data_IF_590928247743
#
_entry.id   IF_590928247743
#
_cell.length_a   1.000
_cell.length_b   1.000
_cell.length_c   1.000
_cell.angle_alpha   90.00
_cell.angle_beta   90.00
_cell.angle_gamma   90.00
#
_symmetry.space_group_name_H-M   'P 1'
#
loop_
_entity.id
_entity.type
_entity.pdbx_description
1 polymer ?
#
# COMPACT_ATOMS: atom_id res chain seq x y z
N UNK A 1 -17.57 -11.43 5.14
CA UNK A 1 -17.34 -10.27 4.89
C UNK A 1 -16.48 -9.87 6.10
N UNK A 2 -16.14 -10.62 7.20
CA UNK A 2 -15.35 -10.07 7.86
C UNK A 2 -13.77 -11.28 7.58
N UNK A 3 -13.77 -12.45 7.15
CA UNK A 3 -12.35 -12.86 7.01
C UNK A 3 -12.29 -12.41 5.37
N UNK A 4 -12.76 -12.19 4.64
CA UNK A 4 -12.27 -11.07 3.54
C UNK A 4 -11.49 -10.05 3.69
N UNK A 5 -11.94 -8.95 4.70
CA UNK A 5 -11.49 -8.17 5.07
C UNK A 5 -10.40 -8.21 5.93
N UNK A 6 -10.51 -9.13 6.68
CA UNK A 6 -9.44 -9.49 7.34
C UNK A 6 -7.99 -10.01 7.02
N UNK A 7 -8.46 -10.76 5.94
CA UNK A 7 -7.02 -11.48 4.78
C UNK A 7 -6.54 -10.17 4.49
N UNK A 8 -6.94 -9.44 3.68
CA UNK A 8 -6.70 -8.31 2.63
C UNK A 8 -6.16 -7.43 3.66
N UNK A 9 -6.55 -7.02 5.01
CA UNK A 9 -5.73 -6.09 5.77
C UNK A 9 -4.66 -6.65 6.34
N UNK A 10 -4.51 -7.86 6.54
CA UNK A 10 -3.45 -8.58 6.82
C UNK A 10 -2.25 -8.75 5.86
N UNK A 11 -2.56 -9.42 4.90
CA UNK A 11 -1.74 -9.27 3.66
C UNK A 11 -1.55 -8.11 2.99
N UNK A 12 -1.93 -7.00 3.13
CA UNK A 12 -1.00 -5.73 3.07
C UNK A 12 -0.36 -5.50 3.98
N UNK A 13 -0.22 -5.62 5.03
CA UNK A 13 0.31 -4.94 6.05
C UNK A 13 2.06 -6.30 6.48
N UNK A 14 1.30 -7.28 5.92
CA UNK A 14 2.75 -8.10 6.02
C UNK A 14 3.64 -7.61 4.80
N UNK A 15 3.07 -7.24 3.69
CA UNK A 15 3.67 -6.54 2.68
C UNK A 15 4.64 -5.37 2.73
N UNK A 16 3.78 -4.48 3.75
CA UNK A 16 4.18 -3.49 3.95
C UNK A 16 5.63 -3.31 5.40
N UNK A 17 5.84 -4.50 5.99
CA UNK A 17 6.57 -4.73 6.20
C UNK A 17 7.95 -5.09 5.82
N UNK A 18 7.54 -6.18 4.56
CA UNK A 18 8.31 -6.27 3.48
C UNK A 18 8.95 -4.96 3.16
N UNK A 19 8.14 -3.90 2.70
CA UNK A 19 8.74 -3.06 2.11
C UNK A 19 9.71 -1.85 2.75
N UNK A 20 9.27 -2.16 3.98
CA UNK A 20 10.20 -1.36 5.28
C UNK A 20 11.79 -2.13 5.19
N UNK A 21 11.80 -3.19 5.16
CA UNK A 21 13.27 -3.96 4.84
C UNK A 21 13.83 -3.88 3.93
N UNK A 22 12.92 -3.82 2.38
CA UNK A 22 13.29 -3.55 1.25
C UNK A 22 14.23 -2.23 1.00
N UNK A 23 13.82 -1.24 1.64
CA UNK A 23 13.67 0.20 1.20
C UNK A 23 15.30 0.10 1.57
N UNK A 24 15.55 -0.48 2.67
CA UNK A 24 17.59 -0.37 3.23
C UNK A 24 18.48 -0.79 1.75
N UNK A 25 17.97 -2.13 1.75
CA UNK A 25 18.14 -2.38 0.33
C UNK A 25 17.89 -1.74 -1.78
N UNK A 26 17.47 -0.99 -1.49
CA UNK A 26 17.47 -0.30 -2.48
C UNK A 26 18.30 0.87 -2.39
N UNK A 27 18.91 1.64 -1.51
CA UNK A 27 20.17 2.59 -1.71
C UNK A 27 21.33 2.53 -1.98
N UNK A 28 21.81 2.99 -2.57
CA UNK A 28 22.98 2.87 -3.16
C UNK A 28 24.28 2.72 -2.09
N UNK A 29 25.39 1.37 -2.11
CA UNK A 29 26.11 1.72 -0.62
C UNK A 29 26.69 2.47 -0.34
N UNK A 30 27.04 3.50 -1.01
CA UNK A 30 28.03 4.50 -0.53
C UNK A 30 26.65 5.58 0.41
N UNK A 31 25.53 5.67 -0.09
CA UNK A 31 24.77 6.29 1.11
C UNK A 31 23.91 5.68 2.32
N UNK A 32 24.43 4.25 2.42
CA UNK A 32 23.91 3.59 3.25
C UNK A 32 25.33 3.81 4.76
N UNK A 33 26.48 3.99 4.20
CA UNK A 33 27.74 3.88 5.21
C UNK A 33 27.79 5.65 5.39
N UNK A 34 27.06 6.44 5.35
CA UNK A 34 27.58 7.94 4.75
C UNK A 34 26.47 8.81 6.39
N UNK A 35 26.11 7.99 7.07
CA UNK A 35 25.28 8.37 8.41
C UNK A 35 24.05 8.73 8.38
N UNK A 36 23.51 9.55 7.21
CA UNK A 36 22.59 10.62 6.85
C UNK A 36 21.62 9.43 5.98
N UNK A 37 22.15 7.66 5.83
CA UNK A 37 21.32 7.11 5.01
C UNK A 37 20.07 6.66 5.50
N UNK A 38 19.88 6.83 6.49
CA UNK A 38 18.32 6.53 7.57
C UNK A 38 16.75 8.04 6.79
N UNK A 39 17.54 8.54 6.06
CA UNK A 39 16.05 10.10 5.48
C UNK A 39 16.07 9.14 4.52
N UNK A 40 17.06 8.69 3.61
CA UNK A 40 16.69 8.43 2.48
C UNK A 40 15.82 7.58 2.47
N UNK A 41 16.37 6.10 3.37
CA UNK A 41 15.62 4.71 3.61
C UNK A 41 13.98 5.68 3.53
N UNK A 42 13.60 6.21 4.60
CA UNK A 42 12.58 6.45 4.37
C UNK A 42 11.47 7.05 3.08
N UNK A 43 12.54 7.96 2.58
CA UNK A 43 12.00 8.16 1.61
C UNK A 43 11.77 7.22 0.32
N UNK A 44 12.97 6.37 0.22
CA UNK A 44 12.47 5.16 -0.43
C UNK A 44 11.30 4.32 -0.18
N UNK A 45 11.07 4.05 1.14
CA UNK A 45 9.92 3.32 1.78
C UNK A 45 8.79 3.92 1.92
N UNK A 46 8.21 5.86 1.61
CA UNK A 46 7.51 6.04 1.34
C UNK A 46 7.02 5.82 -0.49
N UNK A 47 8.33 5.48 -1.28
CA UNK A 47 8.30 5.86 -2.74
C UNK A 47 7.59 4.54 -3.25
N UNK A 48 8.07 3.21 -2.12
CA UNK A 48 7.59 2.21 -2.54
C UNK A 48 6.23 1.97 -2.12
N UNK A 49 5.82 2.53 -0.88
CA UNK A 49 4.54 2.33 0.07
C UNK A 49 3.27 3.03 -1.35
N UNK A 50 3.73 3.84 -1.54
CA UNK A 50 2.54 4.70 -2.49
C UNK A 50 2.83 4.02 -3.69
N UNK A 51 3.60 3.03 -4.34
CA UNK A 51 3.65 2.44 -5.37
C UNK A 51 2.54 1.25 -5.20
N UNK A 52 3.09 0.48 -4.01
CA UNK A 52 2.45 -0.64 -3.64
C UNK A 52 0.84 -0.29 -3.44
N UNK A 53 0.64 0.67 -2.55
CA UNK A 53 -1.07 1.33 -2.21
C UNK A 53 -1.90 1.56 -3.34
N UNK A 54 -1.59 2.05 -4.64
CA UNK A 54 -1.69 2.48 -6.04
C UNK A 54 -2.12 0.63 -6.09
N UNK A 55 -1.30 0.23 -6.43
CA UNK A 55 -1.55 -1.97 -7.03
C UNK A 55 -2.64 -2.07 -6.13
N UNK A 56 -2.62 -1.95 -5.06
CA UNK A 56 -3.51 -2.39 -4.26
C UNK A 56 -5.16 -1.68 -4.00
N UNK A 57 -5.38 -0.75 -4.22
CA UNK A 57 -6.59 0.18 -4.83
C UNK A 57 -6.80 -0.08 -6.30
N UNK A 58 -6.35 -0.57 -7.09
CA UNK A 58 -6.42 -1.11 -8.61
C UNK A 58 -6.93 -2.29 -8.21
N UNK A 59 -6.35 -3.28 -7.69
CA UNK A 59 -6.76 -4.84 -7.71
C UNK A 59 -8.12 -4.87 -6.87
N UNK A 60 -8.27 -4.03 -5.44
CA UNK A 60 -9.64 -4.07 -4.74
C UNK A 60 -10.68 -3.69 -5.83
N UNK A 61 -10.59 -2.53 -6.29
CA UNK A 61 -11.42 -2.03 -7.38
C UNK A 61 -11.97 -2.68 -8.39
N UNK A 62 -11.02 -3.58 -9.15
CA UNK A 62 -11.17 -4.79 -10.27
C UNK A 62 -11.90 -5.82 -9.20
N UNK A 63 -11.70 -6.01 -8.25
CA UNK A 63 -12.59 -6.96 -7.30
C UNK A 63 -13.83 -6.68 -6.85
N UNK A 64 -14.15 -5.23 -6.68
CA UNK A 64 -15.10 -4.66 -6.72
C UNK A 64 -16.14 -4.61 -8.09
N UNK A 65 -15.37 -4.59 -9.33
CA UNK A 65 -16.10 -4.42 -10.54
C UNK A 65 -16.46 -6.11 -10.66
N UNK A 66 -15.73 -7.09 -10.49
CA UNK A 66 -16.19 -8.81 -10.51
C UNK A 66 -17.18 -9.17 -9.36
N UNK A 67 -17.18 -8.53 -8.61
CA UNK A 67 -18.43 -8.85 -7.90
C UNK A 67 -20.09 -8.06 -7.68
N UNK A 68 -19.86 -6.99 -8.85
CA UNK A 68 -20.80 -6.36 -9.32
C UNK A 68 -21.63 -7.34 -10.76
N UNK A 69 -20.26 -7.62 -11.04
CA UNK A 69 -20.38 -8.81 -12.37
C UNK A 69 -21.47 -10.02 -11.73
N UNK A 70 -21.29 -10.25 -10.50
CA UNK A 70 -21.73 -11.85 -10.04
C UNK A 70 -22.58 -11.31 -8.81
N UNK A 71 -23.41 -10.10 -8.92
CA UNK A 71 -24.97 -9.76 -8.16
C UNK A 71 -24.44 -9.56 -6.49
N UNK A 72 -22.52 -9.99 -6.03
CA UNK A 72 -22.58 -10.27 -4.81
C UNK A 72 -22.49 -9.00 -4.11
N UNK A 73 -23.79 -8.20 -3.76
CA UNK A 73 -23.38 -6.92 -3.08
C UNK A 73 -22.82 -6.89 -1.65
N UNK A 74 -23.01 -7.66 -0.79
CA UNK A 74 -22.33 -7.72 0.55
C UNK A 74 -21.01 -7.62 0.42
N UNK A 75 -20.25 -8.47 -0.88
CA UNK A 75 -18.91 -8.18 -0.93
C UNK A 75 -18.41 -7.16 -1.95
N UNK A 76 -19.14 -6.72 -2.88
CA UNK A 76 -18.73 -4.88 -3.21
C UNK A 76 -18.81 -4.06 -2.43
N UNK A 77 -19.62 -4.14 -1.62
CA UNK A 77 -19.95 -2.89 -0.17
C UNK A 77 -18.52 -3.26 0.40
N UNK A 78 -18.21 -4.10 0.74
CA UNK A 78 -17.19 -4.78 1.64
C UNK A 78 -15.45 -4.20 0.86
N UNK A 79 -15.38 -4.20 -0.60
CA UNK A 79 -14.86 -3.76 -1.50
C UNK A 79 -14.16 -2.73 -1.53
N UNK A 80 -15.44 -1.87 -1.86
CA UNK A 80 -15.58 -0.75 -1.97
C UNK A 80 -15.14 0.45 -0.59
N UNK A 81 -15.22 -0.41 0.56
CA UNK A 81 -14.88 0.02 1.43
C UNK A 81 -13.44 -0.01 1.87
N UNK A 82 -12.74 -0.99 1.53
CA UNK A 82 -11.30 -1.13 1.59
C UNK A 82 -10.70 -0.15 -0.07
N UNK A 83 -11.22 -0.06 -0.57
CA UNK A 83 -11.19 1.07 -2.27
C UNK A 83 -11.08 2.37 -1.14
N UNK A 84 -12.10 2.65 -0.41
CA UNK A 84 -11.83 3.94 0.05
C UNK A 84 -10.95 4.22 1.17
N UNK A 85 -10.89 2.77 1.58
CA UNK A 85 -9.55 3.20 2.93
C UNK A 85 -8.50 2.97 2.08
N UNK A 86 -8.31 2.72 1.12
CA UNK A 86 -6.49 2.50 0.40
C UNK A 86 -6.61 4.20 -0.50
N UNK A 87 -7.90 4.74 -1.20
CA UNK A 87 -7.62 5.96 -1.77
C UNK A 87 -7.45 7.01 -0.36
N UNK A 88 -7.94 7.40 0.94
CA UNK A 88 -7.20 7.71 1.69
C UNK A 88 -5.56 7.52 2.19
N UNK A 89 -5.49 6.39 2.32
CA UNK A 89 -4.35 6.20 2.58
C UNK A 89 -3.07 6.86 1.63
N UNK A 90 -3.76 6.46 0.14
CA UNK A 90 -2.84 6.69 -1.31
C UNK A 90 -2.65 8.26 -1.46
N UNK A 91 -3.66 9.16 -0.76
CA UNK A 91 -3.74 10.17 -0.93
C UNK A 91 -2.69 10.95 0.12
N UNK A 92 -2.72 9.96 1.52
CA UNK A 92 -1.82 10.60 2.46
C UNK A 92 -0.18 10.17 2.36
N UNK A 93 -0.06 9.47 1.46
CA UNK A 93 1.49 8.62 1.16
C UNK A 93 2.00 9.63 -0.15
N UNK A 94 1.21 9.61 -1.01
CA UNK A 94 1.36 11.42 -2.00
C UNK A 94 1.89 12.36 -1.42
N UNK A 95 1.19 12.92 -0.74
CA UNK A 95 1.19 14.25 0.50
C UNK A 95 2.81 13.82 1.17
N UNK A 96 3.08 12.83 1.90
CA UNK A 96 4.11 12.80 2.49
C UNK A 96 5.24 13.01 1.30
N UNK A 97 5.46 12.25 0.02
CA UNK A 97 6.13 11.54 -0.90
C UNK A 97 6.70 13.18 -1.70
N UNK A 98 5.58 14.01 -1.35
CA UNK A 98 5.61 15.39 -2.17
C UNK A 98 6.42 16.49 -1.29
N UNK A 99 6.16 16.10 0.08
CA UNK A 99 7.08 17.07 1.42
C UNK A 99 8.53 16.53 1.38
N UNK A 100 8.59 14.95 1.79
CA UNK A 100 9.74 14.55 2.03
C UNK A 100 10.94 14.19 0.34
#
# INVERSE_FOLDING_TARGET
>A
MIKYLSIRIIAFIIILILLSEMAYYTLPKRIREDGYGFIEEIDSFFKMSLAFTIISLLFVLNEANKFNKKNAIILRNSALGLACFFSILTISLAILNYIY
#
